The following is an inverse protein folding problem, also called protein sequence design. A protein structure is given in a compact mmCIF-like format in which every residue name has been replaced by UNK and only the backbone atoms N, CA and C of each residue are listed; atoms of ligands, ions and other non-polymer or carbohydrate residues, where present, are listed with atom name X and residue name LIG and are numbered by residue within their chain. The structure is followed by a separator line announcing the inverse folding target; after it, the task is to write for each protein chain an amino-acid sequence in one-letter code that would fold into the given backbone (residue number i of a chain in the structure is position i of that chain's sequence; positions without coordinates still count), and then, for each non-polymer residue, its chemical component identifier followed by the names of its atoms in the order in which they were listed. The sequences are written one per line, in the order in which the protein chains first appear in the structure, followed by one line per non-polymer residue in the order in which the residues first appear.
data_IF_752238074104
#
_entry.id   IF_752238074104
#
_cell.length_a   1.000
_cell.length_b   1.000
_cell.length_c   1.000
_cell.angle_alpha   90.00
_cell.angle_beta   90.00
_cell.angle_gamma   90.00
#
_symmetry.space_group_name_H-M   'P 1'
#
loop_
_entity.id
_entity.type
_entity.pdbx_description
1 polymer ?
#
# COMPACT_ATOMS: atom_id res chain seq x y z
N UNK A 1 -2.59 -36.00 49.58
CA UNK A 1 -3.95 -35.66 49.58
C UNK A 1 -4.32 -34.05 49.63
N UNK A 2 -3.30 -33.21 50.76
CA UNK A 2 -3.64 -32.34 50.84
C UNK A 2 -2.43 -31.67 50.53
N UNK A 3 -1.42 -32.04 50.07
CA UNK A 3 -0.13 -31.26 49.10
C UNK A 3 -0.41 -31.66 47.96
N UNK A 4 -1.15 -32.28 46.72
CA UNK A 4 -1.76 -32.68 45.51
C UNK A 4 -2.89 -31.90 45.45
N UNK A 5 -3.22 -31.07 46.48
CA UNK A 5 -4.68 -30.41 46.63
C UNK A 5 -4.10 -29.19 46.57
N UNK A 6 -2.94 -28.53 46.76
CA UNK A 6 -2.42 -27.08 46.99
C UNK A 6 -2.89 -26.34 48.19
N UNK A 7 -3.39 -27.21 48.92
CA UNK A 7 -3.38 -25.87 50.30
C UNK A 7 -2.49 -26.51 51.29
N UNK A 8 -1.43 -27.40 51.38
CA UNK A 8 -0.21 -26.71 52.18
C UNK A 8 1.09 -26.86 50.88
N UNK A 9 2.01 -26.18 51.24
CA UNK A 9 3.43 -25.76 50.51
C UNK A 9 4.29 -27.18 51.17
N UNK A 10 4.63 -27.61 50.00
CA UNK A 10 6.15 -28.83 50.01
C UNK A 10 7.04 -28.36 50.54
N UNK A 11 7.64 -28.71 51.63
CA UNK A 11 8.81 -28.12 52.36
C UNK A 11 10.22 -28.72 51.42
N UNK A 12 10.21 -29.60 50.79
CA UNK A 12 11.09 -30.73 49.67
C UNK A 12 11.33 -29.83 48.47
N UNK A 13 10.95 -29.13 48.08
CA UNK A 13 11.55 -28.67 46.65
C UNK A 13 11.98 -27.20 47.17
N UNK A 14 13.60 -27.15 47.08
CA UNK A 14 14.01 -25.59 46.74
C UNK A 14 13.63 -25.23 45.43
N UNK A 15 12.75 -24.75 45.05
CA UNK A 15 12.85 -23.49 44.01
C UNK A 15 11.50 -24.09 42.71
N UNK A 16 10.58 -24.49 43.06
CA UNK A 16 10.01 -24.66 41.73
C UNK A 16 8.50 -24.33 42.49
N UNK A 17 7.60 -23.10 42.00
CA UNK A 17 6.37 -22.86 41.96
C UNK A 17 5.15 -23.97 42.27
N UNK A 18 4.06 -23.77 42.57
CA UNK A 18 3.29 -24.21 42.82
C UNK A 18 2.50 -24.44 41.64
N UNK A 19 1.83 -25.55 41.06
CA UNK A 19 0.95 -26.25 39.59
C UNK A 19 -0.20 -24.75 39.53
N UNK A 20 -0.89 -24.97 40.90
CA UNK A 20 -1.86 -23.84 40.95
C UNK A 20 -1.03 -22.16 40.28
N UNK A 21 -0.05 -21.97 40.89
CA UNK A 21 0.68 -20.73 40.54
C UNK A 21 1.16 -20.71 39.14
N UNK A 22 1.63 -22.13 38.63
CA UNK A 22 1.91 -21.80 37.46
C UNK A 22 0.33 -21.84 36.30
N UNK A 23 -0.18 -22.29 36.57
CA UNK A 23 -1.82 -22.28 35.39
C UNK A 23 -1.94 -20.83 36.05
N UNK A 24 -2.42 -20.14 36.73
CA UNK A 24 -2.16 -18.67 36.52
C UNK A 24 -1.34 -17.72 36.32
N UNK A 25 -0.05 -17.94 36.30
CA UNK A 25 0.93 -17.33 35.08
C UNK A 25 0.58 -17.63 34.06
N UNK A 26 0.06 -18.49 33.18
CA UNK A 26 -0.20 -19.15 31.47
C UNK A 26 -1.37 -18.69 31.41
N UNK A 27 -2.63 -18.44 32.39
CA UNK A 27 -3.73 -17.40 32.10
C UNK A 27 -3.57 -15.83 31.87
N UNK A 28 -2.65 -15.67 33.03
CA UNK A 28 -2.26 -13.92 33.00
C UNK A 28 -1.42 -13.90 31.37
N UNK A 29 -0.20 -14.82 30.84
CA UNK A 29 0.40 -14.38 30.19
C UNK A 29 -0.24 -14.13 28.76
N UNK A 30 -1.56 -15.30 28.78
CA UNK A 30 -2.40 -15.39 27.67
C UNK A 30 -3.26 -14.15 27.38
N UNK A 31 -3.77 -13.79 28.58
CA UNK A 31 -4.34 -12.38 28.69
C UNK A 31 -3.80 -11.31 28.06
N UNK A 32 -2.26 -11.18 28.86
CA UNK A 32 -1.99 -10.42 27.97
C UNK A 32 -1.11 -10.35 26.51
N UNK A 33 -1.09 -11.06 26.19
CA UNK A 33 -0.58 -11.75 24.82
C UNK A 33 -2.12 -11.55 23.76
N UNK A 34 -3.09 -11.58 24.26
CA UNK A 34 -4.22 -11.65 23.38
C UNK A 34 -4.73 -9.82 23.41
N UNK A 35 -4.38 -9.41 24.75
CA UNK A 35 -4.24 -7.80 24.79
C UNK A 35 -4.14 -6.99 24.07
N UNK A 36 -2.33 -7.54 23.74
CA UNK A 36 -1.50 -6.70 22.80
C UNK A 36 -1.87 -6.96 21.54
N UNK A 37 -1.98 -8.60 21.07
CA UNK A 37 -2.60 -8.65 19.93
C UNK A 37 -3.91 -7.52 19.47
N UNK A 38 -4.66 -7.46 20.08
CA UNK A 38 -6.27 -6.37 19.67
C UNK A 38 -5.64 -5.53 19.87
N UNK A 39 -4.88 -5.00 21.00
CA UNK A 39 -4.48 -3.28 20.97
C UNK A 39 -3.87 -3.02 19.14
N UNK A 40 -2.65 -3.86 18.71
CA UNK A 40 -2.50 -4.03 17.55
C UNK A 40 -3.09 -3.56 16.05
N UNK A 41 -4.12 -4.39 16.28
CA UNK A 41 -5.42 -4.57 15.52
C UNK A 41 -6.24 -3.13 15.97
N UNK A 42 -6.67 -3.13 16.66
CA UNK A 42 -7.01 -1.49 16.94
C UNK A 42 -6.61 -0.14 16.67
N UNK A 43 -5.24 -0.23 16.84
CA UNK A 43 -4.03 0.64 16.05
C UNK A 43 -3.67 0.34 14.10
N UNK A 44 -4.03 -0.73 14.07
CA UNK A 44 -4.23 -0.53 12.38
C UNK A 44 -5.34 -0.65 11.95
N UNK A 45 -6.52 -0.84 12.48
CA UNK A 45 -7.89 -0.29 12.20
C UNK A 45 -8.07 1.31 12.25
N UNK A 46 -7.41 2.15 13.03
CA UNK A 46 -7.83 3.24 13.07
C UNK A 46 -6.74 3.91 12.15
N UNK A 47 -5.50 3.38 11.81
CA UNK A 47 -4.54 3.91 10.92
C UNK A 47 -5.41 3.78 9.18
N UNK A 48 -6.33 2.23 9.05
CA UNK A 48 -6.98 2.31 8.14
C UNK A 48 -8.07 3.41 7.85
N UNK A 49 -8.75 3.51 8.58
CA UNK A 49 -9.92 4.26 8.47
C UNK A 49 -9.34 5.77 8.37
N UNK A 50 -8.14 6.28 8.96
CA UNK A 50 -7.89 7.64 8.87
C UNK A 50 -7.30 7.93 7.82
N UNK A 51 -6.68 6.31 6.42
CA UNK A 51 -5.73 6.79 5.57
C UNK A 51 -6.67 7.47 4.48
N UNK A 52 -5.97 8.20 3.81
CA UNK A 52 -6.63 8.99 2.26
C UNK A 52 -6.55 8.03 1.64
N UNK A 53 -7.94 7.49 0.61
CA UNK A 53 -8.37 6.48 -0.70
C UNK A 53 -8.77 7.26 -1.73
N UNK A 54 -8.57 8.48 -1.90
CA UNK A 54 -8.18 9.37 -2.53
C UNK A 54 -9.97 9.46 -2.62
N UNK A 55 -10.53 10.25 -4.01
CA UNK A 55 -11.98 10.75 -3.73
C UNK A 55 -12.81 9.83 -3.38
N UNK A 56 -14.25 10.40 -2.38
CA UNK A 56 -15.15 9.16 -1.83
C UNK A 56 -14.10 7.90 -1.43
N UNK A 57 -12.81 7.88 -0.83
CA UNK A 57 -12.81 6.46 -0.52
C UNK A 57 -12.71 5.06 -1.86
N UNK A 58 -12.57 5.67 -2.92
CA UNK A 58 -12.41 4.71 -4.35
C UNK A 58 -11.40 3.57 -4.24
N UNK A 59 -10.02 4.23 -3.98
CA UNK A 59 -9.06 3.22 -3.87
C UNK A 59 -9.11 2.50 -2.72
N UNK A 60 -10.27 2.28 -2.02
CA UNK A 60 -9.33 1.52 -0.99
C UNK A 60 -9.99 0.21 -1.87
N UNK A 61 -10.61 -0.43 -2.36
CA UNK A 61 -11.17 -1.65 -3.14
C UNK A 61 -10.01 -2.03 -3.87
N UNK A 62 -8.73 -1.19 -4.16
CA UNK A 62 -7.80 -1.40 -5.19
C UNK A 62 -6.53 -1.87 -4.10
N UNK A 63 -7.15 -0.92 -3.58
CA UNK A 63 -5.46 -1.15 -1.86
C UNK A 63 -4.79 -2.78 -2.29
N UNK A 64 -3.18 -2.81 -2.31
CA UNK A 64 -2.90 -4.43 -2.23
C UNK A 64 -2.90 -4.87 -3.48
N UNK A 65 -3.87 -4.27 -4.72
CA UNK A 65 -4.00 -5.10 -5.69
C UNK A 65 -2.66 -4.84 -6.72
N UNK A 66 -2.39 -5.51 -7.72
CA UNK A 66 -1.00 -5.38 -8.31
C UNK A 66 -1.50 -5.69 -9.83
N UNK A 67 -1.04 -4.75 -10.44
CA UNK A 67 -0.91 -4.98 -12.08
C UNK A 67 0.59 -4.73 -12.62
N UNK A 68 0.64 -5.32 -13.24
CA UNK A 68 2.10 -5.17 -14.53
C UNK A 68 2.35 -5.54 -15.88
N UNK A 69 3.34 -4.85 -16.03
CA UNK A 69 3.52 -4.56 -17.67
C UNK A 69 4.79 -4.71 -18.29
N UNK A 70 4.89 -5.66 -19.49
CA UNK A 70 6.37 -5.78 -20.10
C UNK A 70 6.76 -5.02 -20.94
N UNK A 71 8.29 -3.67 -20.22
CA UNK A 71 8.84 -2.86 -21.04
C UNK A 71 10.42 -2.99 -21.20
N UNK A 72 10.58 -2.90 -22.76
CA UNK A 72 11.96 -3.05 -22.71
C UNK A 72 12.22 -4.47 -21.92
N UNK A 73 13.50 -4.27 -21.15
CA UNK A 73 14.11 -5.40 -20.60
C UNK A 73 13.74 -5.94 -19.12
N UNK A 74 12.56 -5.20 -18.80
CA UNK A 74 12.09 -4.92 -17.34
C UNK A 74 10.53 -5.36 -17.25
N UNK A 75 9.58 -6.09 -16.25
CA UNK A 75 8.47 -6.00 -16.03
C UNK A 75 8.22 -4.86 -14.76
N UNK A 76 7.53 -4.13 -15.09
CA UNK A 76 7.21 -3.18 -14.21
C UNK A 76 5.94 -3.58 -13.44
N UNK A 77 5.32 -3.41 -12.27
CA UNK A 77 4.38 -3.51 -11.07
C UNK A 77 4.17 -2.57 -11.08
N UNK A 78 3.02 -2.32 -10.23
CA UNK A 78 2.39 -1.25 -9.15
C UNK A 78 1.22 -1.94 -8.74
N UNK A 79 1.06 -2.19 -7.61
CA UNK A 79 0.60 -2.52 -6.43
C UNK A 79 0.06 -1.31 -5.66
N UNK A 80 -0.98 -1.00 -5.54
CA UNK A 80 -2.05 0.35 -5.51
C UNK A 80 -1.83 0.55 -4.07
N UNK A 81 -1.68 1.96 -3.80
CA UNK A 81 -1.15 2.61 -2.84
C UNK A 81 -0.27 1.61 -1.46
N UNK A 82 0.58 0.97 -2.39
CA UNK A 82 1.64 0.54 -1.09
C UNK A 82 2.83 0.34 -2.41
N UNK A 83 3.20 0.28 -3.78
CA UNK A 83 4.83 0.21 -3.92
C UNK A 83 4.49 0.19 -5.40
N UNK A 84 6.07 0.44 -5.84
CA UNK A 84 6.24 0.07 -7.20
C UNK A 84 7.55 -0.53 -7.66
N UNK A 85 7.88 -1.64 -8.40
CA UNK A 85 8.57 -2.44 -8.65
C UNK A 85 9.34 -2.64 -10.29
N UNK A 86 10.53 -2.41 -10.24
CA UNK A 86 10.78 -2.93 -11.60
C UNK A 86 11.67 -4.44 -11.50
N UNK A 87 11.32 -5.29 -12.00
CA UNK A 87 11.70 -6.66 -12.02
C UNK A 87 12.54 -7.02 -13.30
N UNK A 88 13.81 -7.86 -13.83
CA UNK A 88 14.76 -8.38 -14.79
C UNK A 88 13.77 -9.45 -15.47
N UNK A 89 13.66 -9.12 -16.55
CA UNK A 89 13.24 -10.36 -17.28
C UNK A 89 13.98 -11.44 -17.85
N UNK A 90 15.50 -11.10 -17.39
CA UNK A 90 16.97 -11.51 -17.51
C UNK A 90 16.91 -12.97 -16.21
N UNK A 91 16.04 -12.74 -15.13
CA UNK A 91 16.37 -13.18 -14.05
C UNK A 91 17.36 -12.06 -13.24
N UNK A 92 17.11 -11.88 -12.00
CA UNK A 92 17.50 -11.32 -11.24
C UNK A 92 17.08 -10.63 -10.17
N UNK A 93 17.44 -9.76 -9.57
CA UNK A 93 16.75 -9.22 -8.35
C UNK A 93 15.63 -8.05 -8.41
N UNK A 94 14.71 -7.58 -7.90
CA UNK A 94 13.32 -6.56 -8.44
C UNK A 94 14.05 -5.15 -7.01
N UNK A 95 13.99 -3.84 -8.34
CA UNK A 95 14.41 -3.04 -8.01
C UNK A 95 13.07 -2.52 -7.51
N UNK A 96 13.10 -1.68 -5.94
CA UNK A 96 12.10 -1.57 -5.32
C UNK A 96 11.41 0.25 -6.21
N UNK A 97 10.98 0.33 -6.92
CA UNK A 97 10.92 2.03 -6.91
C UNK A 97 10.50 3.26 -6.54
N UNK A 98 9.53 2.74 -5.89
CA UNK A 98 8.94 3.84 -4.79
C UNK A 98 7.89 2.94 -3.71
N UNK A 99 7.55 3.66 -2.58
CA UNK A 99 6.41 3.07 -1.30
C UNK A 99 5.47 4.61 -2.00
N UNK A 100 4.20 4.33 -1.70
CA UNK A 100 3.19 5.00 -1.73
C UNK A 100 2.81 6.09 -0.23
N UNK A 101 3.15 7.35 -0.62
CA UNK A 101 3.01 8.43 0.10
C UNK A 101 1.63 9.27 0.16
N UNK A 102 1.40 9.70 -0.86
CA UNK A 102 0.02 10.47 -1.02
C UNK A 102 -0.62 10.10 -2.51
N UNK A 103 -1.82 11.13 -2.69
CA UNK A 103 -2.29 11.56 -3.81
C UNK A 103 -1.79 13.20 -3.72
N UNK A 104 -1.62 13.26 -5.32
CA UNK A 104 -1.39 14.57 -6.10
C UNK A 104 -2.63 15.21 -7.46
N UNK A 105 -2.41 15.61 -7.84
CA UNK A 105 -3.28 16.19 -8.85
C UNK A 105 -2.16 17.11 -9.66
N UNK A 106 -2.50 16.57 -11.53
CA UNK A 106 -1.60 16.53 -11.87
C UNK A 106 -2.24 17.28 -13.39
N UNK A 107 -1.89 18.28 -13.77
CA UNK A 107 -2.14 18.37 -15.45
C UNK A 107 -1.72 18.01 -16.40
N UNK A 108 -2.48 17.50 -17.22
CA UNK A 108 -1.35 16.83 -18.25
C UNK A 108 -2.52 17.66 -19.62
N UNK A 109 -1.40 17.30 -20.67
CA UNK A 109 -2.17 17.61 -22.47
C UNK A 109 -1.64 16.75 -23.01
N UNK A 110 -2.39 15.20 -23.16
CA UNK A 110 -1.65 14.64 -24.09
C UNK A 110 -2.88 14.16 -24.79
N UNK A 111 -2.32 13.67 -26.27
CA UNK A 111 -3.52 13.19 -27.34
C UNK A 111 -3.51 12.04 -26.58
N UNK A 112 -5.18 11.14 -26.68
CA UNK A 112 -5.44 9.92 -26.67
C UNK A 112 -5.31 8.98 -27.63
N UNK A 113 -4.31 8.24 -27.41
CA UNK A 113 -4.19 7.08 -29.10
C UNK A 113 -5.85 6.60 -29.14
N UNK A 114 -5.48 6.26 -30.80
CA UNK A 114 -6.62 6.04 -31.14
C UNK A 114 -7.20 4.28 -30.74
N UNK A 115 -6.68 3.79 -29.88
CA UNK A 115 -7.01 2.82 -29.07
C UNK A 115 -7.80 3.00 -27.60
N UNK A 116 -7.49 4.31 -27.74
CA UNK A 116 -8.76 4.75 -26.73
C UNK A 116 -8.19 4.79 -25.16
N UNK A 117 -6.32 4.68 -25.05
CA UNK A 117 -5.61 4.18 -24.24
C UNK A 117 -5.35 5.74 -24.17
N UNK A 118 -4.63 6.33 -22.59
CA UNK A 118 -3.97 7.45 -22.66
C UNK A 118 -4.57 8.53 -21.65
N UNK A 119 -3.88 9.64 -21.17
CA UNK A 119 -4.64 10.38 -19.97
C UNK A 119 -5.43 11.72 -20.12
N UNK A 120 -5.32 12.29 -21.91
CA UNK A 120 -6.11 13.18 -22.34
C UNK A 120 -6.00 14.29 -22.47
N UNK A 121 -6.49 15.24 -22.53
CA UNK A 121 -5.74 17.08 -21.50
C UNK A 121 -6.67 16.85 -20.41
N UNK A 122 -6.30 17.73 -19.12
CA UNK A 122 -6.91 18.20 -17.88
C UNK A 122 -6.23 17.68 -16.83
N UNK A 123 -6.95 17.69 -15.18
CA UNK A 123 -6.28 17.57 -14.25
C UNK A 123 -6.63 15.62 -14.31
N UNK A 124 -5.71 15.29 -13.41
CA UNK A 124 -5.66 14.11 -13.37
C UNK A 124 -5.03 13.85 -12.22
N UNK A 125 -5.99 12.59 -11.26
CA UNK A 125 -5.31 12.43 -9.82
C UNK A 125 -4.01 11.36 -10.23
N UNK A 126 -2.98 11.74 -9.38
CA UNK A 126 -1.67 11.14 -9.62
C UNK A 126 -1.74 10.12 -7.89
N UNK A 127 -0.78 9.39 -7.68
CA UNK A 127 -0.20 8.62 -6.50
C UNK A 127 1.34 8.67 -6.80
N UNK A 128 1.93 9.23 -5.87
CA UNK A 128 3.56 9.71 -5.77
C UNK A 128 3.93 8.58 -4.31
N UNK A 129 4.71 8.11 -5.26
CA UNK A 129 5.63 6.61 -4.87
C UNK A 129 6.90 7.63 -4.54
N UNK A 130 7.82 7.37 -3.35
CA UNK A 130 8.32 7.85 -3.38
C UNK A 130 9.67 6.55 -2.14
N UNK A 131 10.74 7.17 -1.91
CA UNK A 131 11.78 6.28 -0.67
C UNK A 131 11.78 4.96 -1.53
N UNK A 132 11.41 4.87 -2.70
CA UNK A 132 12.36 4.03 -3.23
C UNK A 132 14.14 3.34 -3.22
N UNK A 133 14.31 2.20 -3.42
CA UNK A 133 15.50 1.95 -3.46
C UNK A 133 16.41 2.87 -3.95
N UNK A 134 17.96 2.56 -2.76
CA UNK A 134 18.76 3.79 -3.20
C UNK A 134 19.20 3.89 -4.80
N UNK A 135 19.65 4.45 -5.17
CA UNK A 135 20.27 5.03 -6.72
C UNK A 135 21.90 5.57 -6.59
N UNK A 136 22.55 5.22 -7.20
CA UNK A 136 24.39 4.93 -6.67
C UNK A 136 24.03 6.78 -7.21
N UNK A 137 24.16 7.11 -7.63
CA UNK A 137 24.36 8.28 -8.65
C UNK A 137 23.14 8.98 -9.14
N UNK A 138 21.64 8.93 -7.82
CA UNK A 138 20.73 9.84 -8.18
C UNK A 138 19.85 10.10 -6.51
N UNK A 139 18.57 10.59 -6.78
CA UNK A 139 18.16 10.35 -5.32
C UNK A 139 17.51 8.66 -5.02
N UNK A 140 17.00 8.41 -3.76
CA UNK A 140 15.76 7.37 -3.78
C UNK A 140 15.41 7.70 -4.60
N UNK A 141 15.23 6.24 -5.70
CA UNK A 141 14.09 5.91 -6.19
C UNK A 141 12.32 6.11 -6.33
N UNK A 142 12.21 7.01 -7.16
CA UNK A 142 10.55 7.32 -7.35
C UNK A 142 9.98 7.55 -8.28
N UNK A 143 8.20 7.27 -8.08
CA UNK A 143 7.62 6.72 -9.29
C UNK A 143 6.26 8.12 -9.06
N UNK A 144 5.97 8.27 -10.00
CA UNK A 144 5.03 9.21 -10.44
C UNK A 144 3.58 8.40 -10.94
N UNK A 145 2.88 7.92 -10.41
CA UNK A 145 1.65 7.23 -11.34
C UNK A 145 0.15 8.02 -11.52
N UNK A 146 0.22 8.65 -12.72
CA UNK A 146 -1.08 9.50 -13.24
C UNK A 146 -1.91 8.55 -14.01
N UNK A 147 -3.44 8.65 -13.56
CA UNK A 147 -4.31 7.77 -13.63
C UNK A 147 -5.10 8.61 -15.08
N UNK A 148 -5.72 7.33 -15.86
CA UNK A 148 -6.63 7.68 -16.94
C UNK A 148 -8.06 6.78 -16.40
N UNK A 149 -8.77 7.36 -17.13
CA UNK A 149 -10.35 6.83 -17.13
C UNK A 149 -9.83 5.59 -18.43
N UNK A 150 -10.14 4.19 -17.74
CA UNK A 150 -10.10 2.57 -18.33
C UNK A 150 -10.97 1.70 -17.92
N UNK A 151 -11.65 0.99 -18.96
CA UNK A 151 -12.60 -0.07 -18.04
C UNK A 151 -11.50 -1.13 -17.18
N UNK A 152 -9.82 -1.35 -17.75
CA UNK A 152 -9.62 -2.05 -16.88
C UNK A 152 -8.40 -1.92 -15.75
N UNK A 153 -7.89 -2.00 -15.16
CA UNK A 153 -6.72 -1.92 -14.46
C UNK A 153 -5.38 -2.36 -15.29
N UNK A 154 -4.66 -1.17 -15.99
CA UNK A 154 -3.76 -1.61 -16.74
C UNK A 154 -2.64 -0.47 -16.88
N UNK A 155 -1.19 -0.96 -16.93
CA UNK A 155 -0.43 0.47 -17.15
C UNK A 155 0.22 0.14 -18.56
N UNK A 156 -0.65 1.58 -19.02
CA UNK A 156 -0.11 1.77 -20.72
C UNK A 156 1.37 2.66 -20.74
N UNK A 157 2.11 3.41 -19.96
CA UNK A 157 3.29 3.69 -20.65
C UNK A 157 4.25 3.43 -19.02
N UNK A 158 5.24 2.82 -19.10
CA UNK A 158 6.20 3.50 -17.98
C UNK A 158 7.84 4.10 -19.13
N UNK A 159 8.22 5.27 -18.69
CA UNK A 159 9.23 5.81 -18.49
C UNK A 159 10.15 6.75 -17.57
N UNK A 160 11.33 6.78 -17.64
CA UNK A 160 12.20 7.69 -16.56
C UNK A 160 12.25 8.77 -17.22
N UNK A 161 11.88 10.04 -16.45
CA UNK A 161 11.87 11.54 -16.47
C UNK A 161 13.00 11.99 -16.24
N UNK A 162 13.79 11.48 -14.99
CA UNK A 162 15.00 12.11 -14.46
C UNK A 162 15.53 10.42 -14.03
N UNK A 163 16.86 11.08 -13.98
CA UNK A 163 17.55 9.60 -13.44
C UNK A 163 17.42 8.52 -12.10
N UNK A 164 16.82 7.74 -12.16
CA UNK A 164 15.86 7.26 -10.72
C UNK A 164 14.79 7.63 -10.34
N UNK A 165 14.04 9.16 -11.51
CA UNK A 165 12.73 9.54 -11.23
C UNK A 165 11.39 8.67 -12.42
N UNK A 166 10.86 8.36 -12.00
CA UNK A 166 10.18 7.37 -12.79
C UNK A 166 8.30 8.02 -13.05
N UNK A 167 7.98 7.67 -14.69
CA UNK A 167 6.67 8.12 -14.75
C UNK A 167 5.54 6.92 -15.03
N UNK A 168 4.87 6.56 -14.68
CA UNK A 168 3.69 5.49 -15.12
C UNK A 168 2.46 6.28 -15.11
N UNK A 169 2.29 5.75 -16.32
CA UNK A 169 0.42 6.14 -16.70
C UNK A 169 -0.26 4.93 -16.64
N UNK A 170 -1.57 5.17 -15.98
CA UNK A 170 -2.40 4.02 -15.73
C UNK A 170 -3.71 4.03 -15.70
N UNK A 171 -4.27 3.45 -16.54
CA UNK A 171 -5.93 3.04 -17.02
C UNK A 171 -6.39 2.20 -15.73
N UNK A 172 -7.49 3.18 -15.35
CA UNK A 172 -8.21 2.70 -14.03
C UNK A 172 -9.74 2.62 -14.12
N UNK A 173 -10.84 1.81 -14.21
CA UNK A 173 -12.33 2.28 -13.85
C UNK A 173 -12.27 3.12 -12.62
N UNK A 174 -11.42 3.82 -11.18
CA UNK A 174 -11.92 4.54 -10.37
C UNK A 174 -11.86 5.70 -10.60
N UNK A 175 -11.21 6.05 -11.42
CA UNK A 175 -11.28 7.41 -11.67
C UNK A 175 -12.19 7.72 -13.08
N UNK A 176 -12.74 6.71 -13.70
CA UNK A 176 -13.48 7.26 -14.51
C UNK A 176 -15.40 8.16 -14.38
N UNK A 177 -15.78 8.41 -13.09
CA UNK A 177 -16.76 8.92 -12.44
C UNK A 177 -15.98 10.35 -11.97
N UNK A 178 -14.91 10.40 -11.38
CA UNK A 178 -14.62 11.44 -10.76
C UNK A 178 -14.46 12.62 -11.68
N UNK A 179 -14.24 12.54 -13.36
CA UNK A 179 -13.98 13.35 -13.88
C UNK A 179 -15.58 14.27 -14.42
N UNK A 180 -16.82 13.43 -13.85
CA UNK A 180 -18.12 14.39 -14.03
C UNK A 180 -18.11 16.05 -12.98
N UNK A 181 -17.23 15.81 -11.98
CA UNK A 181 -17.32 16.33 -10.64
C UNK A 181 -16.88 18.00 -11.17
N UNK A 182 -15.36 17.63 -11.63
CA UNK A 182 -14.66 18.80 -12.56
C UNK A 182 -15.57 20.19 -13.43
N UNK A 183 -16.62 19.68 -14.20
CA UNK A 183 -16.78 20.51 -14.84
C UNK A 183 -18.21 21.16 -14.30
N UNK A 184 -19.39 21.03 -12.81
CA UNK A 184 -20.28 21.62 -12.78
C UNK A 184 -20.20 23.08 -11.97
N UNK A 185 -18.85 23.41 -11.79
CA UNK A 185 -18.58 24.60 -11.28
C UNK A 185 -18.47 25.86 -12.12
N UNK A 186 -19.30 25.95 -13.31
CA UNK A 186 -19.37 27.06 -14.33
C UNK A 186 -21.20 27.54 -13.85
N UNK A 187 -21.34 27.94 -12.52
CA UNK A 187 -22.49 28.84 -12.36
C UNK A 187 -22.58 30.54 -13.28
N UNK A 188 -23.18 30.44 -13.13
CA UNK A 188 -24.46 31.57 -14.44
C UNK A 188 -24.29 32.82 -13.82
N UNK A 189 -23.92 33.84 -14.64
CA UNK A 189 -23.88 34.99 -14.38
C UNK A 189 -24.53 36.01 -15.69
#
# INVERSE_FOLDING_TARGET
MLIENGILADLSSEGGESAAVNGAKDRLKSAQDAVNSQRRDLDSHNEDLNKEYGPDGVFRALKGQCISVDSGEYTYELCFMEHTTQKSKKGGSSTRMGNFVRFDKITVDEEVSADGKGLGSGERIAMRHENGQHCWNGPNRSTTVVLGCAEQNEIWKVFEEEKCVYRMEVGTPAVCEALKQAEVVKDEL
#
